data_IF_537291115683
#
_entry.id   IF_537291115683
#
_cell.length_a   1.000
_cell.length_b   1.000
_cell.length_c   1.000
_cell.angle_alpha   90.00
_cell.angle_beta   90.00
_cell.angle_gamma   90.00
#
_symmetry.space_group_name_H-M   'P 1'
#
loop_
_entity.id
_entity.type
_entity.pdbx_description
1 polymer ?
#
# COMPACT_ATOMS: atom_id res chain seq x y z
N UNK A 1 30.84 41.33 -15.29
CA UNK A 1 30.35 40.60 -16.20
C UNK A 1 30.69 38.99 -16.61
N UNK A 2 31.76 38.58 -16.77
CA UNK A 2 31.81 36.94 -16.76
C UNK A 2 31.79 35.92 -15.65
N UNK A 3 32.00 36.44 -14.41
CA UNK A 3 31.04 35.54 -13.68
C UNK A 3 30.06 35.51 -13.19
N UNK A 4 29.13 36.71 -13.84
CA UNK A 4 27.64 36.47 -13.49
C UNK A 4 27.10 35.53 -14.65
N UNK A 5 27.63 35.81 -15.92
CA UNK A 5 27.24 34.67 -17.42
C UNK A 5 27.59 33.39 -16.62
N UNK A 6 28.42 33.42 -15.91
CA UNK A 6 29.03 31.88 -15.55
C UNK A 6 28.11 31.25 -14.98
N UNK A 7 27.60 32.21 -13.64
CA UNK A 7 27.22 31.78 -12.39
C UNK A 7 25.29 31.51 -13.23
N UNK A 8 24.60 32.26 -14.30
CA UNK A 8 23.95 31.73 -14.59
C UNK A 8 23.58 30.49 -15.51
N UNK A 9 24.79 30.32 -16.20
CA UNK A 9 24.95 28.96 -17.10
C UNK A 9 25.33 27.72 -15.67
N UNK A 10 25.64 27.97 -15.01
CA UNK A 10 25.54 27.16 -14.11
C UNK A 10 23.83 26.74 -13.29
N UNK A 11 23.62 27.87 -13.15
CA UNK A 11 21.89 27.60 -12.80
C UNK A 11 21.01 26.77 -13.57
N UNK A 12 21.18 27.28 -14.81
CA UNK A 12 20.23 26.82 -16.51
C UNK A 12 20.68 25.05 -15.99
N UNK A 13 21.99 24.82 -15.89
CA UNK A 13 22.59 23.37 -15.81
C UNK A 13 21.91 22.65 -14.99
N UNK A 14 22.38 23.45 -13.76
CA UNK A 14 21.17 22.65 -12.41
C UNK A 14 19.85 22.52 -12.27
N UNK A 15 18.86 23.67 -12.76
CA UNK A 15 17.70 23.35 -13.30
C UNK A 15 17.58 22.23 -14.27
N UNK A 16 18.04 22.19 -14.77
CA UNK A 16 17.64 21.09 -16.11
C UNK A 16 17.94 19.53 -15.71
N UNK A 17 19.42 19.59 -14.91
CA UNK A 17 19.82 17.89 -14.52
C UNK A 17 18.73 18.09 -13.02
N UNK A 18 18.15 19.13 -12.09
CA UNK A 18 17.02 18.67 -11.28
C UNK A 18 15.87 18.28 -11.81
N UNK A 19 15.58 18.89 -13.10
CA UNK A 19 14.41 18.57 -13.79
C UNK A 19 14.44 16.80 -14.67
N UNK A 20 15.33 16.66 -15.13
CA UNK A 20 15.77 15.58 -15.42
C UNK A 20 15.75 14.53 -14.46
N UNK A 21 15.86 14.42 -13.27
CA UNK A 21 16.36 13.33 -12.25
C UNK A 21 14.91 13.28 -11.74
N UNK A 22 14.15 14.64 -11.75
CA UNK A 22 12.84 14.84 -11.19
C UNK A 22 11.99 13.67 -12.65
N UNK A 23 11.48 14.31 -13.79
CA UNK A 23 11.27 13.43 -14.64
C UNK A 23 11.23 11.97 -14.44
N UNK A 24 12.50 11.40 -14.43
CA UNK A 24 13.07 9.95 -14.14
C UNK A 24 12.62 9.32 -12.83
N UNK A 25 12.80 9.95 -11.74
CA UNK A 25 12.22 9.78 -10.68
C UNK A 25 10.83 9.46 -10.57
N UNK A 26 10.40 10.37 -10.92
CA UNK A 26 8.45 10.41 -11.27
C UNK A 26 8.28 9.23 -12.16
N UNK A 27 8.71 8.97 -13.44
CA UNK A 27 8.63 7.87 -14.18
C UNK A 27 9.06 6.38 -13.66
N UNK A 28 9.96 6.18 -12.97
CA UNK A 28 10.31 5.45 -12.11
C UNK A 28 9.35 4.78 -10.77
N UNK A 29 9.12 5.89 -10.09
CA UNK A 29 7.89 5.81 -9.33
C UNK A 29 6.94 5.10 -9.93
N UNK A 30 6.26 6.14 -11.28
CA UNK A 30 4.42 5.51 -11.42
C UNK A 30 4.71 4.33 -12.13
N UNK A 31 5.86 3.77 -12.73
CA UNK A 31 6.14 2.10 -13.23
C UNK A 31 6.38 1.21 -11.50
N UNK A 32 6.78 2.18 -10.84
CA UNK A 32 6.69 1.03 -9.39
C UNK A 32 5.36 1.08 -8.74
N UNK A 33 5.11 2.03 -8.80
CA UNK A 33 3.33 2.05 -8.36
C UNK A 33 2.75 0.83 -9.15
N UNK A 34 2.22 0.81 -10.59
CA UNK A 34 1.87 0.13 -11.07
C UNK A 34 2.05 -1.26 -11.08
N UNK A 35 3.10 -1.69 -11.09
CA UNK A 35 3.94 -2.68 -10.26
C UNK A 35 3.43 -2.98 -9.15
N UNK A 36 3.27 -2.16 -8.01
CA UNK A 36 3.19 -2.79 -6.75
C UNK A 36 1.71 -2.59 -6.52
N UNK A 37 1.08 -1.65 -6.79
CA UNK A 37 -0.85 -1.81 -6.47
C UNK A 37 -1.09 -3.06 -8.07
N UNK A 38 -0.48 -3.94 -8.22
CA UNK A 38 -0.42 -5.10 -8.69
C UNK A 38 -1.23 -6.21 -7.89
N UNK A 39 -2.53 -7.06 -8.03
CA UNK A 39 -2.64 -8.14 -7.35
C UNK A 39 -1.47 -9.00 -8.06
N UNK A 40 -1.26 -9.26 -8.65
CA UNK A 40 -0.27 -10.53 -9.54
C UNK A 40 0.98 -10.03 -8.50
N UNK A 41 1.44 -8.78 -8.30
CA UNK A 41 2.54 -8.90 -7.91
C UNK A 41 2.78 -9.30 -6.78
N UNK A 42 1.42 -8.71 -5.77
CA UNK A 42 1.64 -9.48 -4.09
C UNK A 42 1.61 -10.71 -4.43
N UNK A 43 0.39 -11.15 -5.39
CA UNK A 43 0.21 -12.65 -5.30
C UNK A 43 1.81 -13.56 -5.39
N UNK A 44 2.19 -12.53 -6.43
CA UNK A 44 3.79 -13.49 -6.19
C UNK A 44 4.72 -13.43 -4.97
N UNK A 45 4.59 -12.05 -4.46
CA UNK A 45 5.21 -12.08 -2.96
C UNK A 45 4.54 -12.94 -2.10
N UNK A 46 3.54 -13.00 -1.76
CA UNK A 46 2.72 -14.12 -0.54
C UNK A 46 2.95 -15.38 -0.94
N UNK A 47 3.04 -15.82 -2.15
CA UNK A 47 3.71 -17.38 -2.62
C UNK A 47 4.97 -17.47 -1.93
N UNK A 48 6.02 -16.76 -2.58
CA UNK A 48 7.58 -16.27 -1.99
C UNK A 48 7.27 -16.42 -0.57
N UNK A 49 6.92 -15.97 0.16
CA UNK A 49 6.80 -15.54 1.72
C UNK A 49 6.28 -17.24 2.20
N UNK A 50 5.54 -18.22 1.29
CA UNK A 50 5.04 -18.99 1.64
C UNK A 50 3.71 -18.89 2.45
N UNK A 51 3.44 -17.43 2.14
CA UNK A 51 2.05 -17.20 3.35
C UNK A 51 0.74 -18.30 2.52
N UNK A 52 0.36 -18.62 1.73
CA UNK A 52 -0.53 -19.84 1.38
C UNK A 52 -0.20 -20.84 2.09
N UNK A 53 0.72 -21.35 2.03
CA UNK A 53 0.93 -22.88 3.05
C UNK A 53 1.16 -22.45 3.85
N UNK A 54 1.01 -21.29 5.18
CA UNK A 54 0.51 -21.11 6.61
C UNK A 54 -0.63 -21.02 6.05
N UNK A 55 -1.45 -20.57 5.59
CA UNK A 55 -3.14 -20.42 5.27
C UNK A 55 -3.50 -21.59 5.22
N UNK A 56 -3.06 -22.35 4.44
CA UNK A 56 -3.36 -24.37 4.38
C UNK A 56 -3.38 -24.37 5.81
N UNK A 57 -2.22 -24.59 6.28
CA UNK A 57 -1.49 -25.50 7.28
C UNK A 57 -2.45 -24.94 8.83
N UNK A 58 -2.61 -23.90 8.98
CA UNK A 58 -3.51 -23.16 10.18
C UNK A 58 -5.38 -23.75 9.67
N UNK A 59 -5.52 -23.34 8.48
CA UNK A 59 -6.73 -24.12 8.21
C UNK A 59 -7.44 -25.61 7.90
N UNK A 60 -6.08 -26.26 8.00
CA UNK A 60 -5.84 -27.53 8.29
C UNK A 60 -6.35 -27.70 9.71
N UNK A 61 -5.40 -27.08 10.70
CA UNK A 61 -4.98 -27.65 12.23
C UNK A 61 -6.27 -26.73 12.56
N UNK A 62 -7.09 -25.62 12.38
CA UNK A 62 -8.10 -25.36 12.75
C UNK A 62 -9.10 -26.62 12.53
N UNK A 63 -9.66 -27.03 11.38
CA UNK A 63 -10.34 -28.00 11.12
C UNK A 63 -10.25 -29.69 11.72
N UNK A 64 -9.00 -29.57 11.76
CA UNK A 64 -8.80 -31.23 12.77
C UNK A 64 -8.78 -31.11 14.07
N UNK A 65 -8.72 -29.61 14.77
CA UNK A 65 -8.49 -29.62 16.21
C UNK A 65 -9.52 -30.31 16.76
N UNK A 66 -10.59 -30.28 16.44
CA UNK A 66 -11.88 -30.96 17.25
C UNK A 66 -11.91 -32.21 17.14
N UNK A 67 -11.24 -32.93 15.94
CA UNK A 67 -11.63 -33.96 15.50
C UNK A 67 -10.56 -35.43 16.59
N UNK A 68 -11.75 -36.38 17.18
CA UNK A 68 -10.40 -37.76 17.75
C UNK A 68 -9.39 -38.33 16.97
N UNK A 69 -8.15 -38.41 17.63
CA UNK A 69 -6.87 -38.44 17.11
C UNK A 69 -7.16 -39.99 16.23
N UNK A 70 -7.72 -40.97 16.59
CA UNK A 70 -8.10 -42.21 15.60
C UNK A 70 -8.87 -41.89 14.22
N UNK A 71 -9.45 -40.74 14.28
CA UNK A 71 -10.03 -40.26 12.78
C UNK A 71 -8.74 -38.95 11.87
N UNK A 72 -8.15 -38.59 12.74
CA UNK A 72 -7.78 -37.50 12.30
C UNK A 72 -6.65 -38.32 10.67
N UNK A 73 -5.82 -38.72 11.04
CA UNK A 73 -5.01 -39.77 9.44
C UNK A 73 -6.06 -39.11 8.39
N UNK A 74 -7.19 -40.09 8.28
CA UNK A 74 -8.15 -40.16 7.66
C UNK A 74 -8.56 -38.74 6.98
N UNK A 75 -9.06 -38.07 7.30
CA UNK A 75 -9.41 -36.57 7.35
C UNK A 75 -8.66 -35.65 6.90
N UNK A 76 -7.51 -36.05 7.54
CA UNK A 76 -6.10 -34.91 7.07
C UNK A 76 -5.96 -35.64 5.49
N UNK A 77 -5.91 -36.78 5.19
CA UNK A 77 -5.49 -36.86 3.79
C UNK A 77 -6.91 -36.51 2.82
N UNK A 78 -8.44 -36.36 3.80
CA UNK A 78 -9.29 -35.89 2.69
C UNK A 78 -9.50 -34.56 2.63
N UNK A 79 -8.93 -33.55 3.86
CA UNK A 79 -8.82 -32.36 3.84
C UNK A 79 -8.06 -31.66 2.82
N UNK A 80 -6.89 -32.65 2.78
CA UNK A 80 -5.35 -31.95 2.27
C UNK A 80 -5.93 -32.68 0.51
N UNK A 81 -6.47 -33.23 0.36
CA UNK A 81 -6.97 -33.12 -1.21
C UNK A 81 -8.28 -31.95 -1.56
N UNK A 82 -8.93 -31.17 -0.24
CA UNK A 82 -9.87 -30.30 -0.87
C UNK A 82 -9.13 -28.76 -0.62
N UNK A 83 -8.52 -28.41 0.74
CA UNK A 83 -7.69 -27.60 0.78
C UNK A 83 -6.25 -27.38 0.41
N UNK A 84 -6.04 -27.50 -0.75
CA UNK A 84 -4.89 -27.27 -1.86
C UNK A 84 -4.64 -25.84 -2.00
N UNK A 85 -3.38 -25.52 -2.23
CA UNK A 85 -2.79 -23.82 -2.03
C UNK A 85 -3.31 -23.19 -3.11
N UNK A 86 -4.07 -24.10 -4.11
CA UNK A 86 -4.58 -23.26 -5.24
C UNK A 86 -6.11 -22.61 -5.22
N UNK A 87 -6.89 -23.67 -3.83
CA UNK A 87 -7.91 -22.96 -3.40
C UNK A 87 -7.69 -21.84 -2.45
N UNK A 88 -6.87 -22.10 -1.75
CA UNK A 88 -6.18 -20.95 -0.47
C UNK A 88 -5.76 -19.61 -1.77
N UNK A 89 -5.29 -19.92 -2.29
CA UNK A 89 -4.65 -18.75 -3.21
C UNK A 89 -5.88 -17.99 -4.17
N UNK A 90 -7.12 -18.64 -4.83
CA UNK A 90 -7.88 -18.25 -4.67
C UNK A 90 -8.95 -17.53 -4.30
N UNK A 91 -8.87 -18.01 -2.60
CA UNK A 91 -9.65 -17.16 -1.92
C UNK A 91 -9.24 -15.92 -1.28
N UNK A 92 -7.72 -15.77 -1.38
CA UNK A 92 -7.16 -14.90 -0.65
C UNK A 92 -6.54 -13.84 -1.59
N UNK A 93 -6.51 -14.04 -3.03
CA UNK A 93 -5.81 -13.02 -4.22
C UNK A 93 -6.91 -12.31 -4.14
N UNK A 94 -8.70 -12.75 -4.22
CA UNK A 94 -9.47 -11.31 -4.60
C UNK A 94 -9.46 -10.65 -2.98
N UNK A 95 -9.11 -11.26 -2.05
CA UNK A 95 -9.28 -10.14 -0.94
C UNK A 95 -8.02 -9.26 -0.65
N UNK A 96 -7.25 -9.37 -1.50
CA UNK A 96 -5.49 -8.59 -2.25
C UNK A 96 -6.38 -7.81 -2.60
N UNK A 97 -6.71 -8.05 -3.43
CA UNK A 97 -7.35 -6.83 -4.68
C UNK A 97 -8.30 -6.20 -4.19
N UNK A 98 -9.26 -6.45 -3.82
CA UNK A 98 -10.43 -5.51 -3.05
C UNK A 98 -9.97 -4.62 -1.47
N UNK A 99 -8.78 -5.12 -1.03
CA UNK A 99 -7.94 -4.10 -0.02
C UNK A 99 -7.30 -3.00 -0.62
N UNK A 100 -6.36 -3.48 -1.74
CA UNK A 100 -5.83 -2.69 -2.59
C UNK A 100 -6.37 -1.86 -3.31
N UNK A 101 -8.13 -2.45 -3.75
CA UNK A 101 -9.08 -1.09 -4.43
C UNK A 101 -9.67 -0.29 -3.27
N UNK A 102 -9.85 -0.61 -1.90
CA UNK A 102 -10.07 -0.03 -1.10
C UNK A 102 -8.96 1.27 -0.32
N UNK A 103 -7.81 1.20 -0.29
CA UNK A 103 -6.88 1.78 -0.34
C UNK A 103 -6.77 2.98 -1.29
N UNK A 104 -6.55 2.55 -2.71
CA UNK A 104 -6.75 3.64 -3.48
C UNK A 104 -7.04 4.34 -4.31
N UNK A 105 -8.64 4.07 -3.20
CA UNK A 105 -9.66 4.80 -3.36
C UNK A 105 -10.95 3.96 -4.68
N UNK A 106 -10.61 3.12 -5.31
CA UNK A 106 -11.25 2.41 -6.56
C UNK A 106 -12.33 2.30 -5.97
N UNK A 107 -12.55 1.22 -4.79
CA UNK A 107 -13.68 1.20 -4.01
C UNK A 107 -13.78 1.77 -2.56
N UNK A 108 -15.20 1.92 -2.57
CA UNK A 108 -15.86 2.35 -1.25
C UNK A 108 -15.43 1.73 -0.05
N UNK A 109 -15.96 0.52 -0.27
CA UNK A 109 -15.88 -0.60 0.91
C UNK A 109 -14.85 -1.61 0.81
N UNK A 110 -14.14 -2.14 1.51
CA UNK A 110 -13.01 -3.45 2.06
C UNK A 110 -14.16 -4.66 1.84
N UNK A 111 -14.12 -5.81 1.46
CA UNK A 111 -14.75 -6.56 1.09
C UNK A 111 -13.68 -7.92 1.34
N UNK A 112 -13.83 -8.42 2.63
CA UNK A 112 -13.02 -9.45 2.59
C UNK A 112 -14.01 -10.97 2.82
N UNK A 113 -13.55 -11.84 2.30
CA UNK A 113 -14.81 -13.16 1.62
C UNK A 113 -13.95 -14.26 1.78
N UNK A 114 -14.34 -14.93 2.64
CA UNK A 114 -13.91 -16.71 2.42
C UNK A 114 -14.82 -17.83 2.31
N UNK A 115 -14.92 -18.67 1.59
CA UNK A 115 -15.80 -19.57 1.18
C UNK A 115 -15.31 -20.98 1.55
N UNK A 116 -15.69 -21.78 2.47
CA UNK A 116 -15.50 -23.02 2.81
C UNK A 116 -16.59 -23.96 2.07
N UNK A 117 -17.70 -23.45 1.38
CA UNK A 117 -18.54 -24.40 0.57
C UNK A 117 -17.72 -25.34 -0.57
N UNK A 118 -16.87 -24.85 -1.44
CA UNK A 118 -16.19 -25.87 -1.61
C UNK A 118 -15.33 -27.43 -1.19
N UNK A 119 -15.00 -26.72 0.10
CA UNK A 119 -14.62 -27.77 0.69
C UNK A 119 -15.46 -28.74 1.41
N UNK A 120 -16.41 -28.32 1.87
CA UNK A 120 -17.68 -28.84 2.43
C UNK A 120 -18.20 -29.65 1.61
N UNK A 121 -18.70 -29.28 0.27
CA UNK A 121 -18.77 -30.09 -0.86
C UNK A 121 -17.69 -31.58 -1.29
N UNK A 122 -16.30 -30.96 -1.35
CA UNK A 122 -15.22 -32.16 -1.39
C UNK A 122 -15.49 -33.24 -0.04
N UNK A 123 -15.86 -32.50 1.26
CA UNK A 123 -15.57 -33.68 1.90
C UNK A 123 -16.63 -34.73 2.13
N UNK A 124 -18.45 -33.96 1.80
CA UNK A 124 -19.57 -34.44 1.23
C UNK A 124 -19.66 -35.68 0.18
N UNK A 125 -18.45 -35.24 -0.52
CA UNK A 125 -18.61 -36.39 -1.61
C UNK A 125 -17.69 -37.53 -1.15
N UNK A 126 -17.37 -37.40 -0.33
CA UNK A 126 -16.06 -38.51 0.53
C UNK A 126 -16.65 -39.43 0.02
N UNK A 127 -16.05 -40.82 0.52
CA UNK A 127 -16.46 -42.49 0.63
C UNK A 127 -16.20 -42.20 2.46
N UNK A 128 -15.12 -41.15 3.32
CA UNK A 128 -15.45 -42.04 4.32
C UNK A 128 -16.57 -41.06 4.96
N UNK A 129 -17.17 -41.53 5.95
CA UNK A 129 -18.10 -41.67 6.66
C UNK A 129 -18.10 -40.57 7.78
N UNK A 130 -16.71 -40.31 8.31
CA UNK A 130 -16.28 -39.49 9.41
C UNK A 130 -16.17 -37.95 8.32
N UNK A 131 -15.28 -37.80 7.59
CA UNK A 131 -15.56 -36.90 6.52
C UNK A 131 -16.49 -35.92 5.68
N UNK A 132 -17.35 -37.11 5.72
CA UNK A 132 -18.94 -36.57 5.84
C UNK A 132 -19.64 -35.88 6.44
N UNK A 133 -19.49 -36.07 7.47
CA UNK A 133 -19.88 -35.83 8.93
C UNK A 133 -19.30 -34.42 9.39
N UNK A 134 -17.74 -34.50 9.11
CA UNK A 134 -17.62 -32.86 8.66
C UNK A 134 -18.28 -32.14 8.19
N UNK A 135 -18.62 -32.49 6.89
CA UNK A 135 -18.97 -31.21 5.77
C UNK A 135 -20.05 -30.46 5.97
N UNK A 136 -20.98 -30.63 6.94
CA UNK A 136 -22.31 -29.79 7.63
C UNK A 136 -21.29 -28.56 8.43
N UNK A 137 -20.42 -29.40 9.49
CA UNK A 137 -19.53 -28.41 10.27
C UNK A 137 -18.95 -27.23 9.67
N UNK A 138 -17.94 -27.54 8.35
CA UNK A 138 -17.77 -26.56 7.96
C UNK A 138 -18.08 -25.71 7.48
N UNK A 139 -19.27 -25.98 6.73
CA UNK A 139 -20.48 -25.18 6.35
C UNK A 139 -20.87 -24.32 7.70
N UNK A 140 -21.00 -24.67 8.77
CA UNK A 140 -21.54 -23.79 9.57
C UNK A 140 -20.38 -22.40 10.11
N UNK A 141 -19.11 -22.94 9.78
CA UNK A 141 -18.03 -22.18 9.98
C UNK A 141 -18.05 -20.71 8.91
N UNK A 142 -18.65 -21.12 8.03
CA UNK A 142 -18.77 -20.03 6.80
C UNK A 142 -19.16 -19.21 7.10
N UNK A 143 -20.59 -18.65 7.89
CA UNK A 143 -21.13 -17.38 8.48
C UNK A 143 -20.29 -17.08 9.70
N UNK A 144 -19.75 -17.92 9.97
CA UNK A 144 -18.76 -17.23 11.23
C UNK A 144 -17.80 -16.50 10.82
N UNK A 145 -16.77 -16.95 10.16
CA UNK A 145 -15.70 -16.53 9.12
C UNK A 145 -15.90 -15.35 8.40
N UNK A 146 -17.10 -15.60 7.84
CA UNK A 146 -17.74 -14.13 7.22
C UNK A 146 -17.81 -13.14 8.22
N UNK A 147 -18.48 -13.26 9.43
CA UNK A 147 -19.19 -12.37 9.85
C UNK A 147 -17.94 -11.33 10.37
N UNK A 148 -16.72 -12.21 11.18
CA UNK A 148 -15.32 -11.89 11.97
C UNK A 148 -14.89 -10.76 10.66
N UNK A 149 -14.45 -11.48 9.86
CA UNK A 149 -13.94 -11.02 8.65
C UNK A 149 -14.66 -9.54 7.74
N UNK A 150 -16.02 -9.41 7.88
CA UNK A 150 -16.56 -8.40 8.24
C UNK A 150 -16.23 -7.37 8.99
N UNK A 151 -16.48 -7.83 10.64
CA UNK A 151 -16.30 -7.08 11.53
C UNK A 151 -14.34 -6.38 11.52
N UNK A 152 -13.73 -7.25 10.82
CA UNK A 152 -12.34 -6.61 10.56
C UNK A 152 -12.43 -5.88 9.87
N UNK A 153 -13.35 -6.07 8.76
CA UNK A 153 -13.35 -4.61 7.42
C UNK A 153 -13.59 -3.72 8.22
N UNK A 154 -15.28 -3.89 9.00
CA UNK A 154 -15.32 -2.34 9.17
C UNK A 154 -14.48 -1.86 10.15
N UNK A 155 -13.71 -2.48 11.13
CA UNK A 155 -12.73 -1.64 11.94
C UNK A 155 -11.89 -1.04 11.64
N UNK A 156 -11.27 -1.90 10.48
CA UNK A 156 -10.38 -0.95 9.57
C UNK A 156 -10.84 -0.26 8.75
N UNK A 157 -12.05 -0.12 8.02
CA UNK A 157 -12.95 0.92 7.35
C UNK A 157 -12.82 2.09 8.59
N UNK A 158 -13.10 2.22 9.61
CA UNK A 158 -14.04 3.15 10.51
C UNK A 158 -12.15 3.87 11.14
N UNK A 159 -11.36 2.88 11.23
CA UNK A 159 -9.98 3.78 11.38
C UNK A 159 -9.42 4.80 11.24
N UNK A 160 -9.45 5.96 11.63
CA UNK A 160 -8.90 7.35 11.75
C UNK A 160 -7.73 7.16 10.73
N UNK A 161 -6.61 6.63 11.19
CA UNK A 161 -5.18 5.88 10.45
C UNK A 161 -6.02 5.28 8.93
N UNK A 162 -6.25 4.59 8.97
CA UNK A 162 -6.79 3.79 7.36
C UNK A 162 -7.47 5.19 6.53
N UNK A 163 -8.50 5.66 7.05
CA UNK A 163 -9.23 6.58 6.35
C UNK A 163 -8.04 7.90 6.17
N UNK A 164 -7.06 8.14 6.97
CA UNK A 164 -5.37 9.30 6.43
C UNK A 164 -5.25 8.55 5.60
N UNK A 165 -4.63 7.22 5.48
CA UNK A 165 -3.90 6.36 4.50
C UNK A 165 -4.66 7.11 3.36
N UNK A 166 -5.72 6.17 3.26
CA UNK A 166 -6.55 6.14 1.62
C UNK A 166 -6.88 7.74 1.79
N UNK A 167 -6.74 8.52 2.24
CA UNK A 167 -6.70 10.01 1.81
C UNK A 167 -5.12 10.78 1.23
N UNK A 168 -4.18 10.00 1.41
CA UNK A 168 -2.83 10.25 1.52
C UNK A 168 -2.59 9.54 0.68
N UNK A 169 -3.45 8.50 0.14
CA UNK A 169 -3.40 7.43 -1.18
C UNK A 169 -3.44 8.41 -2.35
N UNK A 170 -5.04 8.56 -2.38
CA UNK A 170 -5.33 9.64 -3.28
C UNK A 170 -4.69 11.15 -3.61
N UNK A 171 -4.34 11.35 -2.34
CA UNK A 171 -2.92 12.30 -2.34
C UNK A 171 -2.09 12.36 -3.37
N UNK A 172 -1.45 10.89 -2.92
CA UNK A 172 -0.16 11.08 -3.38
C UNK A 172 -0.48 10.48 -4.99
N UNK A 173 -1.69 9.94 -5.44
CA UNK A 173 -2.22 9.69 -6.79
C UNK A 173 -1.87 10.91 -7.83
N UNK A 174 -2.81 11.93 -6.78
CA UNK A 174 -3.02 13.63 -7.33
C UNK A 174 -1.50 14.37 -7.03
N UNK A 175 -0.39 14.21 -6.41
CA UNK A 175 0.50 14.78 -6.26
C UNK A 175 1.46 14.10 -7.45
N UNK A 176 1.52 12.89 -7.53
CA UNK A 176 1.96 12.02 -8.68
C UNK A 176 1.71 12.66 -10.10
N UNK A 177 0.63 13.59 -10.15
CA UNK A 177 0.00 13.41 -11.42
C UNK A 177 0.21 15.06 -11.57
N UNK A 178 -0.14 15.37 -10.35
CA UNK A 178 0.41 17.21 -10.25
C UNK A 178 1.79 17.61 -10.31
N UNK A 179 2.76 16.56 -9.68
CA UNK A 179 4.13 16.89 -10.05
C UNK A 179 4.64 16.79 -11.79
N UNK A 180 4.13 15.56 -12.41
CA UNK A 180 4.41 15.57 -13.83
C UNK A 180 3.37 16.66 -14.89
N UNK A 181 2.31 17.19 -14.10
CA UNK A 181 2.02 18.50 -15.03
C UNK A 181 3.12 19.45 -13.80
N UNK A 182 3.63 19.83 -13.02
CA UNK A 182 4.20 20.79 -12.69
C UNK A 182 5.76 20.79 -13.18
N UNK A 183 6.50 19.46 -13.58
CA UNK A 183 7.60 19.07 -14.53
C UNK A 183 7.21 20.03 -16.02
N UNK A 184 6.08 19.35 -16.42
CA UNK A 184 5.82 20.47 -17.99
C UNK A 184 5.54 21.81 -18.06
N UNK A 185 5.00 22.29 -16.83
CA UNK A 185 4.75 23.74 -16.55
C UNK A 185 6.73 24.29 -16.17
N UNK A 186 7.31 23.38 -15.47
CA UNK A 186 9.05 24.05 -15.13
C UNK A 186 9.72 24.14 -16.81
N UNK A 187 9.30 22.73 -17.22
CA UNK A 187 10.02 22.80 -18.65
C UNK A 187 9.30 23.70 -19.28
N UNK A 188 8.49 24.12 -19.19
CA UNK A 188 7.37 25.56 -20.32
C UNK A 188 8.41 26.99 -19.82
N UNK A 189 8.94 27.00 -18.62
CA UNK A 189 9.00 27.78 -17.77
C UNK A 189 10.58 28.19 -18.06
N UNK A 190 11.04 27.01 -18.56
CA UNK A 190 12.62 27.11 -18.68
C UNK A 190 12.81 27.66 -20.48
N UNK A 191 11.80 26.87 -21.11
CA UNK A 191 12.09 27.54 -22.76
C UNK A 191 11.28 28.49 -22.48
N UNK A 192 10.36 29.85 -21.71
CA UNK A 192 10.15 30.85 -21.99
C UNK A 192 11.04 31.27 -20.79
N UNK A 193 11.61 31.39 -19.82
CA UNK A 193 12.90 31.91 -19.29
C UNK A 193 14.05 31.77 -20.44
N UNK A 194 14.03 30.98 -21.33
CA UNK A 194 15.09 31.55 -22.46
C UNK A 194 14.93 31.93 -23.62
N UNK A 195 13.85 32.40 -23.50
CA UNK A 195 13.17 33.13 -24.50
C UNK A 195 13.36 34.93 -24.13
N UNK A 196 13.26 34.60 -23.01
CA UNK A 196 12.59 36.16 -21.87
C UNK A 196 13.77 36.88 -21.05
N UNK A 197 14.93 36.27 -21.04
CA UNK A 197 15.59 36.50 -19.35
C UNK A 197 15.95 38.22 -19.68
N UNK A 198 15.83 38.91 -21.10
CA UNK A 198 15.73 39.88 -21.28
C UNK A 198 14.91 41.13 -20.27
N UNK A 199 13.95 40.32 -19.50
CA UNK A 199 13.12 41.79 -18.55
C UNK A 199 12.98 41.66 -17.43
N UNK A 200 13.73 42.42 -16.69
CA UNK A 200 14.06 42.22 -14.98
C UNK A 200 13.17 41.79 -14.02
N UNK A 201 14.09 41.09 -13.13
CA UNK A 201 13.56 41.09 -11.65
C UNK A 201 12.11 41.22 -11.23
N UNK A 202 11.10 41.37 -11.54
CA UNK A 202 9.50 41.49 -11.12
C UNK A 202 9.06 40.01 -10.75
N UNK A 203 9.59 39.20 -11.74
CA UNK A 203 8.37 37.60 -11.32
C UNK A 203 9.22 36.63 -10.60
N UNK A 204 9.81 36.89 -9.54
CA UNK A 204 10.58 36.22 -8.82
C UNK A 204 9.75 35.68 -7.32
N UNK A 205 8.52 36.66 -7.40
CA UNK A 205 7.45 35.59 -6.23
C UNK A 205 6.97 34.58 -6.68
N UNK A 206 6.70 34.67 -7.95
CA UNK A 206 5.76 33.54 -8.47
C UNK A 206 6.99 32.26 -8.45
N UNK A 207 7.96 32.35 -8.86
CA UNK A 207 8.93 31.26 -8.83
C UNK A 207 8.89 30.37 -7.58
N UNK A 208 8.94 31.18 -6.20
CA UNK A 208 9.39 31.00 -5.18
C UNK A 208 8.36 30.03 -4.11
N UNK A 209 7.52 30.96 -4.89
CA UNK A 209 5.28 30.27 -4.35
C UNK A 209 5.37 29.03 -4.73
N UNK A 210 5.39 28.56 -6.15
CA UNK A 210 5.87 27.30 -6.66
C UNK A 210 6.68 26.74 -6.06
N UNK A 211 7.09 26.81 -5.74
CA UNK A 211 8.62 26.03 -4.80
C UNK A 211 8.16 25.61 -3.48
N UNK A 212 7.69 26.79 -3.32
CA UNK A 212 6.85 26.60 -1.42
C UNK A 212 5.90 25.38 -1.48
N UNK A 213 4.71 25.61 -2.37
CA UNK A 213 3.74 24.28 -2.61
C UNK A 213 3.85 23.13 -3.03
N UNK A 214 5.41 22.91 -3.86
CA UNK A 214 6.00 21.87 -3.92
C UNK A 214 6.55 21.35 -2.99
N UNK A 215 7.48 22.09 -2.56
CA UNK A 215 8.18 21.32 -1.06
C UNK A 215 6.68 21.01 0.18
N UNK A 216 5.76 21.61 0.07
CA UNK A 216 4.78 21.39 1.78
C UNK A 216 3.89 20.32 0.71
N UNK A 217 3.99 19.84 -0.57
CA UNK A 217 2.70 18.80 -0.93
C UNK A 217 3.74 17.57 -0.32
N UNK A 218 5.27 17.91 -0.72
CA UNK A 218 5.80 16.96 -0.56
C UNK A 218 6.40 16.10 1.06
N UNK A 219 6.40 17.57 1.75
CA UNK A 219 6.29 17.43 3.36
C UNK A 219 4.98 16.89 3.93
N UNK A 220 4.05 16.92 3.05
CA UNK A 220 2.81 16.42 3.28
C UNK A 220 3.00 14.96 3.50
N UNK A 221 2.68 14.46 1.68
CA UNK A 221 3.23 13.45 1.52
C UNK A 221 4.25 12.31 2.17
N UNK A 222 5.17 12.76 3.21
CA UNK A 222 6.32 12.55 4.00
C UNK A 222 5.87 12.07 5.14
N UNK A 223 5.46 13.09 5.67
CA UNK A 223 4.28 12.83 7.23
C UNK A 223 2.97 11.66 6.77
N UNK A 224 2.36 11.82 6.02
CA UNK A 224 1.24 10.42 5.64
C UNK A 224 1.79 9.38 5.74
N UNK A 225 2.98 9.48 4.72
CA UNK A 225 3.69 7.97 4.37
C UNK A 225 4.56 7.55 6.10
N UNK A 226 4.94 8.38 6.73
CA UNK A 226 6.13 7.69 7.86
C UNK A 226 4.71 7.38 8.33
N UNK A 227 3.85 8.09 9.10
CA UNK A 227 2.33 7.95 9.71
C UNK A 227 1.65 6.64 9.48
N UNK A 228 2.03 6.27 8.33
CA UNK A 228 1.12 5.12 7.57
C UNK A 228 2.10 3.81 8.00
N UNK A 229 3.39 3.92 7.64
CA UNK A 229 4.63 3.00 7.64
C UNK A 229 4.80 2.41 9.65
N UNK A 230 4.72 3.80 10.09
CA UNK A 230 5.06 3.70 11.77
C UNK A 230 3.80 3.26 12.73
N UNK A 231 2.74 3.56 11.93
CA UNK A 231 1.18 3.54 13.26
C UNK A 231 0.79 1.82 12.44
N UNK A 232 1.25 1.64 11.52
CA UNK A 232 0.56 0.34 10.44
C UNK A 232 1.03 -1.18 11.70
N UNK A 233 1.96 -0.91 12.22
CA UNK A 233 2.57 -1.91 13.53
C UNK A 233 1.72 -2.00 14.71
N UNK A 234 0.92 -0.76 14.83
CA UNK A 234 0.96 -1.09 16.21
C UNK A 234 -1.20 -0.72 16.20
N UNK A 235 -1.48 -1.24 15.15
CA UNK A 235 -2.75 -0.89 14.77
C UNK A 235 -3.04 -2.80 14.66
N UNK A 236 -2.08 -3.41 13.30
CA UNK A 236 -2.01 -4.42 13.72
C UNK A 236 -1.97 -4.86 14.57
N UNK A 237 -0.91 -4.45 15.52
CA UNK A 237 -0.92 -5.79 16.87
C UNK A 237 -1.91 -5.28 17.99
N UNK A 238 -2.43 -4.05 17.81
CA UNK A 238 -3.75 -3.89 18.57
C UNK A 238 -4.98 -5.04 18.24
N UNK A 239 -5.11 -4.93 16.46
CA UNK A 239 -6.23 -6.33 16.16
C UNK A 239 -6.03 -7.25 16.47
N UNK A 240 -4.85 -7.73 15.93
CA UNK A 240 -4.05 -9.10 16.55
C UNK A 240 -4.51 -9.31 17.80
N UNK A 241 -4.10 -8.91 18.83
CA UNK A 241 -4.52 -8.78 20.69
C UNK A 241 -6.21 -8.59 20.99
N UNK A 242 -6.85 -7.98 20.15
CA UNK A 242 -8.50 -8.06 20.17
C UNK A 242 -8.97 -9.18 19.52
N UNK A 243 -8.62 -10.24 18.69
CA UNK A 243 -9.23 -11.05 17.79
C UNK A 243 -8.70 -12.10 18.85
N UNK A 244 -7.77 -12.26 19.73
CA UNK A 244 -6.89 -13.15 20.26
C UNK A 244 -7.23 -13.61 21.28
N UNK A 245 -7.97 -12.59 21.88
CA UNK A 245 -8.76 -12.53 23.64
C UNK A 245 -10.38 -12.96 22.94
N UNK A 246 -10.68 -12.56 21.89
CA UNK A 246 -11.81 -12.74 21.71
C UNK A 246 -12.08 -14.24 21.57
N UNK A 247 -11.50 -15.00 21.37
CA UNK A 247 -12.10 -16.00 21.16
C UNK A 247 -10.68 -17.48 21.74
N UNK A 248 -10.68 -17.85 22.46
CA UNK A 248 -10.00 -18.64 23.26
C UNK A 248 -10.80 -20.02 22.99
N UNK A 249 -11.48 -19.89 22.15
CA UNK A 249 -12.29 -20.93 22.14
C UNK A 249 -12.41 -21.99 20.10
N UNK A 250 -12.13 -20.95 19.99
CA UNK A 250 -11.91 -20.77 18.31
C UNK A 250 -10.84 -20.84 17.17
N UNK A 251 -10.00 -22.07 16.28
CA UNK A 251 -8.92 -21.57 14.89
C UNK A 251 -9.54 -20.60 14.12
N UNK A 252 -10.57 -20.03 14.54
CA UNK A 252 -11.39 -18.98 13.58
C UNK A 252 -10.47 -17.87 13.69
N UNK A 253 -9.71 -17.19 14.75
CA UNK A 253 -9.24 -15.92 15.03
C UNK A 253 -7.79 -16.36 14.49
N UNK A 254 -7.35 -17.69 14.27
CA UNK A 254 -5.91 -17.71 13.41
C UNK A 254 -5.89 -17.25 12.10
N UNK A 255 -6.92 -18.02 11.32
CA UNK A 255 -7.24 -17.73 10.18
C UNK A 255 -7.36 -15.53 9.99
N UNK A 256 -8.00 -15.10 10.32
CA UNK A 256 -8.56 -13.36 10.98
C UNK A 256 -7.27 -12.82 11.61
N UNK A 257 -6.50 -13.66 11.95
CA UNK A 257 -5.12 -13.01 12.49
C UNK A 257 -3.79 -13.16 11.29
N UNK A 258 -3.95 -14.06 10.66
CA UNK A 258 -3.29 -14.28 9.19
C UNK A 258 -3.26 -13.13 8.45
N UNK A 259 -5.15 -12.92 8.44
CA UNK A 259 -5.84 -12.17 7.46
C UNK A 259 -5.21 -10.52 7.68
N UNK A 260 -5.37 -9.99 9.25
CA UNK A 260 -4.88 -9.01 9.68
C UNK A 260 -3.18 -8.66 9.54
N UNK A 261 -2.51 -10.13 9.90
CA UNK A 261 -1.31 -9.55 9.42
C UNK A 261 -0.99 -9.27 8.03
N UNK A 262 -1.34 -9.54 6.77
CA UNK A 262 -1.42 -9.61 5.51
C UNK A 262 -1.80 -8.13 5.03
N UNK A 263 -2.96 -7.82 6.15
CA UNK A 263 -3.41 -6.44 5.77
C UNK A 263 -2.74 -5.42 6.45
N UNK A 264 -1.99 -5.72 7.68
CA UNK A 264 -0.45 -4.85 8.44
C UNK A 264 0.46 -4.53 7.49
N UNK A 265 0.82 -6.27 6.32
CA UNK A 265 1.87 -5.98 5.66
C UNK A 265 1.92 -4.83 4.03
N UNK A 266 0.61 -5.18 3.69
CA UNK A 266 -0.02 -4.61 2.76
C UNK A 266 -0.26 -2.70 3.04
N UNK A 267 -0.61 -2.42 4.16
CA UNK A 267 -0.66 -1.12 5.26
C UNK A 267 1.01 -0.40 4.65
N UNK A 268 1.77 -1.31 5.35
CA UNK A 268 3.47 -1.23 5.75
C UNK A 268 3.89 -0.29 4.44
N UNK A 269 4.00 -1.33 3.88
CA UNK A 269 4.69 -1.43 2.18
C UNK A 269 3.76 -0.28 1.51
N UNK A 270 2.70 0.41 1.34
CA UNK A 270 1.81 0.99 1.02
C UNK A 270 2.17 2.67 1.53
N UNK A 271 2.62 2.24 2.92
CA UNK A 271 3.28 3.98 3.52
C UNK A 271 4.50 3.86 3.42
N UNK A 272 5.39 2.93 3.07
CA UNK A 272 6.78 2.98 2.88
C UNK A 272 6.90 3.35 1.27
N UNK A 273 6.01 3.03 0.47
CA UNK A 273 5.70 3.68 -0.83
C UNK A 273 5.57 4.84 -0.80
N UNK A 274 4.42 5.73 -0.10
CA UNK A 274 4.01 6.95 -0.37
C UNK A 274 4.97 8.17 0.36
N UNK A 275 6.20 7.47 1.25
CA UNK A 275 7.43 7.90 1.79
C UNK A 275 8.60 8.41 0.92
N UNK A 276 8.64 7.18 -0.08
CA UNK A 276 9.55 7.21 -1.11
C UNK A 276 8.97 8.06 -2.31
N UNK A 277 7.50 8.36 -2.40
CA UNK A 277 7.05 8.82 -3.33
C UNK A 277 7.48 10.39 -3.09
N UNK A 278 7.40 10.50 -1.90
CA UNK A 278 7.40 11.98 -1.15
C UNK A 278 8.91 12.80 -1.24
N UNK A 279 9.99 11.81 -1.73
CA UNK A 279 11.15 12.60 -0.78
C UNK A 279 11.87 13.01 -3.07
N UNK A 280 11.35 13.07 -3.99
CA UNK A 280 12.06 13.68 -5.01
C UNK A 280 11.07 15.29 -4.95
N UNK A 281 9.95 14.93 -4.20
CA UNK A 281 8.88 16.37 -4.16
C UNK A 281 9.82 17.37 -2.90
N UNK A 282 10.01 16.63 -1.65
CA UNK A 282 11.34 17.67 -0.96
C UNK A 282 12.91 17.88 -1.28
N UNK A 283 13.08 16.88 -2.40
CA UNK A 283 14.60 17.34 -2.49
C UNK A 283 14.48 18.52 -3.51
N UNK A 284 13.60 18.55 -4.69
CA UNK A 284 13.48 19.52 -5.40
C UNK A 284 12.83 20.48 -4.72
N UNK A 285 11.90 21.07 -4.23
CA UNK A 285 11.15 22.24 -3.44
C UNK A 285 12.09 22.76 -2.67
N UNK A 286 12.88 22.20 -1.81
CA UNK A 286 13.69 21.66 -0.95
C UNK A 286 14.98 22.74 -1.54
N UNK A 287 15.21 22.23 -2.65
CA UNK A 287 16.37 22.63 -3.37
C UNK A 287 16.36 23.70 -4.12
N UNK A 288 15.39 24.19 -4.59
CA UNK A 288 14.90 25.19 -4.94
C UNK A 288 14.94 26.49 -4.27
N UNK A 289 13.67 26.28 -2.78
CA UNK A 289 13.56 26.98 -1.61
C UNK A 289 15.28 27.67 -1.28
N UNK A 290 16.01 26.73 -1.36
CA UNK A 290 17.28 26.83 -0.50
C UNK A 290 18.06 27.78 -1.73
N UNK A 291 18.10 27.60 -2.82
CA UNK A 291 18.54 28.34 -3.75
C UNK A 291 18.33 29.73 -3.62
N UNK A 292 17.12 30.10 -3.90
CA UNK A 292 16.24 31.58 -3.66
C UNK A 292 16.52 32.04 -2.14
N UNK A 293 16.63 31.22 -1.33
CA UNK A 293 17.13 32.14 0.11
C UNK A 293 18.34 32.06 0.23
N UNK A 294 19.27 31.54 0.07
CA UNK A 294 20.29 31.62 0.22
C UNK A 294 22.00 32.31 -1.24
N UNK A 295 21.62 31.80 -2.20
CA UNK A 295 22.34 32.12 -3.19
C UNK A 295 22.47 33.14 -3.69
N UNK A 296 20.31 34.16 -3.89
CA UNK A 296 20.53 35.44 -4.65
C UNK A 296 20.50 36.09 -3.54
N UNK A 297 19.78 35.96 -2.54
CA UNK A 297 20.11 37.07 -1.04
C UNK A 297 21.36 37.52 -0.64
N UNK A 298 22.53 36.29 -0.75
CA UNK A 298 23.71 37.17 -0.63
C UNK A 298 24.37 38.14 -1.97
N UNK A 299 23.95 38.06 -3.37
CA UNK A 299 24.17 38.55 -4.52
C UNK A 299 23.21 40.42 -4.19
N UNK A 300 22.39 40.18 -3.37
CA UNK A 300 21.61 41.40 -3.01
C UNK A 300 21.86 42.40 -2.37
N UNK A 301 22.83 41.98 -1.15
CA UNK A 301 23.40 43.08 -0.58
C UNK A 301 24.50 43.40 -1.18
N UNK A 302 24.31 45.14 -0.79
CA UNK A 302 25.49 45.72 -1.64
C UNK A 302 26.50 45.94 -1.49
#
# INVERSE_FOLDING_TARGET
MALEQTAKKIAVWAIAFLFVLQVSGCIAIYAFMEKFFDAQAYDASLEKRGVYATIQESLSGMLTSQIPQEYKGEINAELSAALTKEYVRGQVKPMVANTLSYLSGASPSMRLYFDFSPIAQALSASQSENARSLAPQIQQLNPVINSQLQQISDTLASDPQVAQMRGAFSAANAANAALFVLALVELALIFLLSGDYRSGIENRSGIEKCAGAVFSAGAWGAIGGLMTAFLTGSLVASMIGSMVQADASGGASEVASIMAGMMGDIFYETGMLALLLSLPLLLVGGGVLAYFKFVLKEQAKP
#
